data_IF_913238759859
#
_entry.id   IF_913238759859
#
_cell.length_a   1.000
_cell.length_b   1.000
_cell.length_c   1.000
_cell.angle_alpha   90.00
_cell.angle_beta   90.00
_cell.angle_gamma   90.00
#
_symmetry.space_group_name_H-M   'P 1'
#
loop_
_entity.id
_entity.type
_entity.pdbx_description
1 polymer ?
#
# COMPACT_ATOMS: atom_id res chain seq x y z
N UNK A 1 -5.65 46.39 -30.24
CA UNK A 1 -6.91 44.95 -30.01
C UNK A 1 -6.13 43.79 -30.14
N UNK A 2 -4.80 43.93 -29.83
CA UNK A 2 -4.46 42.34 -29.91
C UNK A 2 -3.98 42.04 -28.47
N UNK A 3 -4.17 42.56 -27.65
CA UNK A 3 -3.50 41.98 -26.19
C UNK A 3 -4.54 41.12 -25.31
N UNK A 4 -5.84 41.16 -25.51
CA UNK A 4 -7.28 40.71 -25.37
C UNK A 4 -7.10 39.31 -25.81
N UNK A 5 -6.74 38.76 -26.91
CA UNK A 5 -6.63 37.20 -27.11
C UNK A 5 -5.52 36.47 -26.71
N UNK A 6 -4.20 36.81 -26.61
CA UNK A 6 -3.21 35.92 -25.58
C UNK A 6 -3.85 35.93 -24.26
N UNK A 7 -4.28 36.58 -23.57
CA UNK A 7 -4.95 36.06 -22.37
C UNK A 7 -5.97 35.34 -22.29
N UNK A 8 -6.80 35.64 -23.13
CA UNK A 8 -8.09 34.50 -23.51
C UNK A 8 -7.49 32.93 -23.94
N UNK A 9 -6.51 33.18 -24.52
CA UNK A 9 -6.12 31.88 -25.29
C UNK A 9 -5.17 31.22 -23.76
N UNK A 10 -4.33 31.61 -23.08
CA UNK A 10 -4.14 31.30 -21.58
C UNK A 10 -4.46 30.77 -20.79
N UNK A 11 -5.85 31.55 -21.06
CA UNK A 11 -6.98 30.81 -19.78
C UNK A 11 -7.72 29.69 -20.40
N UNK A 12 -8.01 29.44 -21.40
CA UNK A 12 -8.44 28.62 -21.89
C UNK A 12 -7.42 27.15 -21.77
N UNK A 13 -6.36 27.66 -22.25
CA UNK A 13 -5.24 26.71 -21.91
C UNK A 13 -4.90 25.96 -20.90
N UNK A 14 -5.18 26.87 -19.43
CA UNK A 14 -5.15 26.63 -18.33
C UNK A 14 -6.10 25.89 -17.48
N UNK A 15 -7.86 25.94 -18.23
CA UNK A 15 -8.70 25.33 -18.27
C UNK A 15 -8.58 24.25 -18.66
N UNK A 16 -8.01 23.97 -19.91
CA UNK A 16 -8.37 22.43 -20.52
C UNK A 16 -7.29 21.59 -20.15
N UNK A 17 -6.36 22.15 -19.21
CA UNK A 17 -5.08 21.66 -18.58
C UNK A 17 -4.98 21.07 -16.91
N UNK A 18 -6.28 22.25 -16.37
CA UNK A 18 -6.69 21.13 -14.87
C UNK A 18 -7.88 20.64 -15.69
N UNK A 19 -8.89 20.70 -15.98
CA UNK A 19 -9.87 19.77 -16.29
C UNK A 19 -9.35 18.21 -16.47
N UNK A 20 -7.87 17.95 -17.15
CA UNK A 20 -7.50 17.29 -17.76
C UNK A 20 -6.59 16.61 -16.42
N UNK A 21 -6.36 17.04 -15.39
CA UNK A 21 -5.24 17.10 -14.14
C UNK A 21 -6.78 16.71 -13.33
N UNK A 22 -7.99 16.81 -13.39
CA UNK A 22 -9.36 16.53 -12.50
C UNK A 22 -9.78 14.91 -12.92
N UNK A 23 -9.53 14.94 -14.41
CA UNK A 23 -10.26 13.35 -14.86
C UNK A 23 -9.31 12.16 -14.70
N UNK A 24 -7.70 12.37 -15.08
CA UNK A 24 -6.99 12.04 -14.41
C UNK A 24 -6.30 11.79 -12.99
N UNK A 25 -6.99 12.75 -12.15
CA UNK A 25 -6.63 13.09 -10.54
C UNK A 25 -7.21 11.61 -9.74
N UNK A 26 -6.39 11.82 -8.45
CA UNK A 26 -6.52 10.62 -7.53
C UNK A 26 -7.58 10.60 -6.77
N UNK A 27 -8.03 9.85 -6.42
CA UNK A 27 -9.70 10.11 -5.26
C UNK A 27 -8.87 10.70 -4.19
N UNK A 28 -9.55 12.09 -3.63
CA UNK A 28 -9.79 12.24 -2.72
C UNK A 28 -11.04 11.99 -1.48
N UNK A 29 -10.16 11.47 0.04
CA UNK A 29 -10.78 10.54 0.86
C UNK A 29 -11.06 11.92 1.69
N UNK A 30 -10.50 12.68 2.33
CA UNK A 30 -10.33 13.72 3.50
C UNK A 30 -9.49 14.92 3.46
N UNK A 31 -10.18 15.64 3.78
CA UNK A 31 -9.24 16.75 4.37
C UNK A 31 -9.13 17.51 5.95
N UNK A 32 -7.84 17.13 6.25
CA UNK A 32 -7.70 16.96 7.95
C UNK A 32 -7.61 18.92 8.22
N UNK A 33 -8.49 19.23 9.64
CA UNK A 33 -7.85 19.98 10.07
C UNK A 33 -6.63 20.73 10.60
N UNK A 34 -5.88 21.87 10.43
CA UNK A 34 -5.01 22.65 10.40
C UNK A 34 -4.98 23.53 11.50
N UNK A 35 -4.92 23.00 12.79
CA UNK A 35 -5.21 24.10 13.97
C UNK A 35 -6.52 24.59 14.73
N UNK A 36 -7.39 23.07 14.54
CA UNK A 36 -8.70 23.83 15.04
C UNK A 36 -9.46 24.40 14.27
N UNK A 37 -9.01 25.08 13.12
CA UNK A 37 -9.84 25.46 11.95
C UNK A 37 -9.82 24.43 10.76
N UNK A 38 -11.36 24.47 10.51
CA UNK A 38 -10.81 23.96 8.82
C UNK A 38 -10.21 24.46 8.11
N UNK A 39 -9.46 24.24 7.47
CA UNK A 39 -8.40 25.06 6.84
C UNK A 39 -9.29 26.00 5.50
N UNK A 40 -10.84 25.98 5.25
CA UNK A 40 -12.12 26.23 4.73
C UNK A 40 -13.11 27.51 4.71
N UNK A 41 -12.57 27.58 6.50
CA UNK A 41 -13.70 28.27 7.24
C UNK A 41 -13.56 29.75 7.98
N UNK A 42 -14.00 30.85 6.96
CA UNK A 42 -13.99 31.50 7.32
C UNK A 42 -14.92 32.07 8.81
N UNK A 43 -14.34 32.43 9.83
CA UNK A 43 -15.04 32.87 11.25
C UNK A 43 -16.28 31.88 11.65
N UNK A 44 -15.76 31.52 13.09
CA UNK A 44 -15.98 31.40 14.40
C UNK A 44 -15.41 31.26 15.23
N UNK A 45 -15.44 31.38 16.34
CA UNK A 45 -14.47 31.13 17.52
C UNK A 45 -15.11 29.82 17.85
N UNK A 46 -14.90 28.91 18.76
CA UNK A 46 -14.82 27.74 19.50
C UNK A 46 -15.91 27.64 20.52
N UNK A 47 -16.91 26.99 20.65
CA UNK A 47 -17.38 27.08 22.23
C UNK A 47 -17.23 25.26 22.34
N UNK A 48 -16.88 25.16 23.73
CA UNK A 48 -16.44 24.08 24.26
C UNK A 48 -18.32 23.13 24.04
N UNK A 49 -17.58 21.69 23.43
CA UNK A 49 -18.76 20.89 23.17
C UNK A 49 -18.60 20.30 22.13
N UNK A 50 -18.14 20.25 20.70
CA UNK A 50 -18.09 19.43 19.42
C UNK A 50 -17.07 18.08 19.95
N UNK A 51 -17.23 17.06 20.59
CA UNK A 51 -16.92 15.84 20.22
C UNK A 51 -17.15 15.18 19.53
N UNK A 52 -18.60 15.91 18.74
CA UNK A 52 -19.14 15.11 17.82
C UNK A 52 -19.06 14.96 16.18
N UNK A 53 -18.60 15.76 15.94
CA UNK A 53 -17.81 15.98 14.55
C UNK A 53 -17.14 15.54 13.72
N UNK A 54 -16.76 14.08 14.05
CA UNK A 54 -15.81 13.24 13.46
C UNK A 54 -16.16 12.93 11.98
N UNK A 55 -17.23 13.30 11.45
CA UNK A 55 -17.88 12.68 10.22
C UNK A 55 -17.86 14.31 9.26
N UNK A 56 -17.33 15.53 9.63
CA UNK A 56 -17.61 16.38 8.84
C UNK A 56 -16.33 16.80 8.20
N UNK A 57 -15.30 16.15 8.27
CA UNK A 57 -13.92 15.84 7.97
C UNK A 57 -13.58 14.91 6.34
N UNK A 58 -14.79 13.95 5.84
CA UNK A 58 -14.77 13.40 5.08
C UNK A 58 -14.75 14.43 3.86
N UNK A 59 -14.21 14.24 2.74
CA UNK A 59 -14.13 14.73 1.55
C UNK A 59 -15.58 14.96 0.31
N UNK A 60 -16.53 15.94 0.45
CA UNK A 60 -17.81 15.62 0.09
C UNK A 60 -17.67 15.58 -1.50
N UNK A 61 -18.22 14.75 -2.61
CA UNK A 61 -18.30 14.74 -3.74
C UNK A 61 -19.48 14.86 -3.73
N UNK A 62 -19.07 16.18 -5.34
CA UNK A 62 -20.84 16.49 -6.00
C UNK A 62 -21.66 15.32 -6.40
N UNK A 63 -22.80 15.52 -6.69
CA UNK A 63 -23.05 14.26 -7.17
C UNK A 63 -23.34 13.26 -8.64
N UNK A 64 -22.37 14.27 -9.22
CA UNK A 64 -22.39 13.44 -10.57
C UNK A 64 -20.81 13.03 -10.12
N UNK A 65 -20.31 13.07 -9.65
CA UNK A 65 -18.69 12.77 -8.98
C UNK A 65 -19.47 11.38 -8.15
N UNK A 66 -20.36 11.62 -7.53
CA UNK A 66 -20.80 10.33 -6.51
C UNK A 66 -21.19 9.25 -6.97
N UNK A 67 -22.05 9.27 -8.21
CA UNK A 67 -22.73 8.90 -8.88
C UNK A 67 -21.77 7.76 -9.64
N UNK A 68 -20.98 8.55 -10.54
CA UNK A 68 -19.31 7.92 -11.31
C UNK A 68 -18.60 6.88 -10.37
N UNK A 69 -18.16 7.40 -9.39
CA UNK A 69 -17.30 6.82 -8.54
C UNK A 69 -17.87 5.47 -7.58
N UNK A 70 -19.35 5.42 -7.61
CA UNK A 70 -19.93 4.43 -7.47
C UNK A 70 -19.99 3.29 -8.56
N UNK A 71 -20.21 3.80 -9.73
CA UNK A 71 -19.82 2.78 -11.11
C UNK A 71 -18.21 2.34 -11.17
N UNK A 72 -17.83 2.84 -11.26
CA UNK A 72 -16.32 2.77 -11.33
C UNK A 72 -16.18 1.35 -10.20
N UNK A 73 -16.47 2.06 -9.18
CA UNK A 73 -16.23 0.85 -7.40
C UNK A 73 -17.09 -0.23 -8.35
N UNK A 74 -18.28 -0.67 -8.53
CA UNK A 74 -18.97 -1.99 -8.85
C UNK A 74 -18.02 -2.54 -9.99
N UNK A 75 -17.68 -1.63 -11.17
CA UNK A 75 -17.11 -2.19 -12.45
C UNK A 75 -15.13 -2.93 -11.68
N UNK A 76 -14.54 -2.16 -10.81
CA UNK A 76 -13.55 -2.61 -10.11
C UNK A 76 -14.14 -4.20 -9.10
N UNK A 77 -15.11 -3.90 -8.49
CA UNK A 77 -15.42 -5.08 -7.61
C UNK A 77 -15.80 -6.53 -9.10
N UNK A 78 -16.26 -6.33 -9.78
CA UNK A 78 -16.43 -7.06 -11.06
C UNK A 78 -14.97 -7.64 -11.63
N UNK A 79 -13.88 -6.85 -12.00
CA UNK A 79 -12.52 -6.93 -12.64
C UNK A 79 -12.11 -7.50 -11.68
N UNK A 80 -12.43 -7.21 -10.33
CA UNK A 80 -11.48 -8.18 -9.48
C UNK A 80 -12.12 -9.59 -9.20
N UNK A 81 -13.58 -10.22 -9.32
CA UNK A 81 -14.13 -11.43 -9.36
C UNK A 81 -13.29 -11.91 -10.26
N UNK A 82 -13.98 -11.39 -11.87
CA UNK A 82 -13.39 -11.99 -12.56
C UNK A 82 -12.22 -12.12 -12.77
N UNK A 83 -11.02 -11.15 -12.64
CA UNK A 83 -9.75 -11.72 -12.69
C UNK A 83 -9.10 -12.80 -11.66
N UNK A 84 -10.02 -13.12 -10.47
CA UNK A 84 -10.01 -14.18 -9.83
C UNK A 84 -10.30 -15.54 -10.18
N UNK A 85 -11.55 -15.63 -10.90
CA UNK A 85 -12.35 -16.33 -11.55
C UNK A 85 -11.85 -16.61 -12.59
N UNK A 86 -10.91 -16.02 -13.20
CA UNK A 86 -10.66 -15.94 -14.74
C UNK A 86 -9.83 -17.29 -14.85
N UNK A 87 -8.62 -18.39 -13.92
CA UNK A 87 -8.56 -19.35 -14.57
C UNK A 87 -9.68 -20.82 -14.83
N UNK A 88 -10.71 -20.39 -13.75
CA UNK A 88 -11.75 -21.49 -14.32
C UNK A 88 -12.74 -21.39 -15.42
N UNK A 89 -12.64 -19.61 -15.55
CA UNK A 89 -13.69 -19.40 -16.89
C UNK A 89 -12.60 -19.68 -18.07
N UNK A 90 -11.69 -19.74 -17.71
CA UNK A 90 -10.93 -19.88 -19.37
C UNK A 90 -10.72 -21.24 -19.23
N UNK A 91 -11.06 -22.44 -18.16
CA UNK A 91 -11.03 -23.95 -18.58
C UNK A 91 -12.27 -23.79 -19.22
N UNK A 92 -13.77 -23.44 -18.43
CA UNK A 92 -14.85 -23.61 -18.81
C UNK A 92 -14.78 -23.16 -20.47
N UNK A 93 -14.39 -21.98 -20.74
CA UNK A 93 -14.53 -21.37 -22.15
C UNK A 93 -13.91 -22.65 -23.15
N UNK A 94 -12.12 -23.28 -22.64
CA UNK A 94 -12.10 -24.12 -23.99
C UNK A 94 -12.54 -25.15 -23.43
N UNK A 95 -13.49 -25.81 -22.91
CA UNK A 95 -13.85 -26.99 -22.72
C UNK A 95 -14.95 -26.82 -23.81
N UNK A 96 -15.87 -25.58 -23.72
CA UNK A 96 -17.15 -25.53 -24.48
C UNK A 96 -16.78 -24.58 -26.05
N UNK A 97 -15.90 -24.53 -26.73
CA UNK A 97 -15.27 -24.36 -27.52
C UNK A 97 -15.49 -22.91 -27.69
N UNK A 98 -15.41 -21.85 -26.56
CA UNK A 98 -15.96 -20.60 -26.96
C UNK A 98 -14.93 -19.58 -27.89
N UNK A 99 -13.56 -20.03 -27.59
CA UNK A 99 -12.04 -19.51 -28.36
C UNK A 99 -11.98 -19.67 -29.52
N UNK A 100 -13.24 -19.93 -30.58
CA UNK A 100 -13.01 -19.71 -32.09
C UNK A 100 -13.13 -18.25 -32.14
N UNK A 101 -12.38 -18.21 -33.36
CA UNK A 101 -12.33 -16.90 -34.24
C UNK A 101 -13.63 -16.02 -34.19
N UNK A 102 -14.63 -16.87 -34.74
CA UNK A 102 -15.98 -16.02 -34.96
C UNK A 102 -16.36 -15.92 -33.59
N UNK A 103 -16.70 -16.34 -32.96
CA UNK A 103 -17.19 -16.04 -31.44
C UNK A 103 -16.14 -14.91 -30.34
N UNK A 104 -15.08 -14.42 -31.10
CA UNK A 104 -14.05 -13.21 -30.06
C UNK A 104 -14.51 -12.43 -31.04
N UNK A 105 -14.35 -11.92 -32.42
CA UNK A 105 -14.80 -11.15 -32.85
C UNK A 105 -15.73 -10.04 -31.86
N UNK A 106 -17.15 -10.83 -31.84
CA UNK A 106 -18.02 -9.98 -31.14
C UNK A 106 -17.78 -9.38 -29.15
N UNK A 107 -16.93 -10.00 -28.94
CA UNK A 107 -16.12 -10.62 -27.73
C UNK A 107 -15.36 -9.03 -27.58
N UNK A 108 -14.76 -9.15 -28.79
CA UNK A 108 -13.96 -8.07 -28.50
C UNK A 108 -14.60 -6.43 -28.58
N UNK A 109 -15.61 -6.26 -29.65
CA UNK A 109 -16.79 -4.75 -30.25
C UNK A 109 -17.30 -4.89 -28.55
N UNK A 110 -18.12 -5.92 -27.60
CA UNK A 110 -18.41 -5.67 -26.62
C UNK A 110 -17.47 -4.92 -25.44
N UNK A 111 -15.85 -5.85 -25.52
CA UNK A 111 -14.61 -5.21 -24.42
C UNK A 111 -14.77 -3.62 -24.90
N UNK A 112 -14.53 -3.26 -26.49
CA UNK A 112 -14.40 -1.49 -26.67
C UNK A 112 -15.58 -1.20 -26.54
N UNK A 113 -16.73 -1.20 -26.79
CA UNK A 113 -17.96 -0.47 -26.27
C UNK A 113 -17.65 -0.46 -24.71
N UNK A 114 -17.65 -1.45 -24.30
CA UNK A 114 -17.22 -1.05 -22.45
C UNK A 114 -16.25 -0.19 -22.11
N UNK A 115 -15.31 -0.36 -22.91
CA UNK A 115 -14.28 0.55 -22.60
C UNK A 115 -14.60 1.89 -22.75
N UNK A 116 -15.56 1.87 -24.05
CA UNK A 116 -15.45 3.31 -24.11
C UNK A 116 -16.63 4.53 -23.31
N UNK A 117 -17.33 3.38 -22.59
CA UNK A 117 -18.57 4.27 -22.00
C UNK A 117 -17.69 4.02 -20.49
N UNK A 118 -16.75 3.79 -20.02
CA UNK A 118 -15.98 3.94 -18.94
C UNK A 118 -14.90 4.94 -18.94
N UNK A 119 -14.42 5.10 -20.22
CA UNK A 119 -13.98 6.46 -20.88
C UNK A 119 -14.78 7.35 -20.38
N UNK A 120 -16.08 7.80 -21.06
CA UNK A 120 -16.63 8.37 -20.93
C UNK A 120 -17.30 9.21 -19.61
N UNK A 121 -17.61 7.62 -18.46
CA UNK A 121 -17.81 7.64 -17.27
C UNK A 121 -16.42 8.36 -16.41
N UNK A 122 -15.13 7.98 -16.69
CA UNK A 122 -14.01 9.27 -16.07
C UNK A 122 -14.31 10.64 -16.61
N UNK A 123 -14.56 10.29 -17.12
CA UNK A 123 -14.68 12.30 -18.16
C UNK A 123 -15.64 13.18 -17.34
N UNK A 124 -17.13 12.16 -17.00
CA UNK A 124 -18.28 12.88 -15.85
C UNK A 124 -17.78 13.29 -14.76
N UNK A 125 -16.84 12.26 -14.39
CA UNK A 125 -16.15 12.05 -13.01
C UNK A 125 -15.40 13.81 -12.93
N UNK A 126 -14.82 13.72 -14.15
CA UNK A 126 -13.52 14.81 -14.09
C UNK A 126 -14.29 15.99 -13.99
N UNK A 127 -15.26 16.23 -14.84
CA UNK A 127 -16.64 17.80 -14.62
C UNK A 127 -16.88 17.57 -13.44
N UNK A 128 -16.90 16.69 -12.40
CA UNK A 128 -17.91 16.60 -11.10
C UNK A 128 -16.88 17.19 -10.32
N UNK A 129 -14.94 16.85 -10.21
CA UNK A 129 -14.29 17.28 -9.77
C UNK A 129 -13.80 18.33 -9.74
N UNK A 130 -13.65 18.91 -11.26
CA UNK A 130 -13.40 20.50 -11.75
C UNK A 130 -14.79 21.42 -11.16
N UNK A 131 -15.89 20.78 -11.21
CA UNK A 131 -16.66 22.01 -10.30
C UNK A 131 -16.78 22.16 -8.79
N UNK A 132 -15.83 21.00 -8.16
CA UNK A 132 -15.77 21.07 -6.36
C UNK A 132 -14.67 22.12 -6.46
N UNK A 133 -14.66 22.89 -5.77
CA UNK A 133 -13.41 23.85 -5.33
C UNK A 133 -12.38 22.86 -4.32
N UNK A 134 -12.63 22.30 -3.38
CA UNK A 134 -11.46 21.84 -2.57
C UNK A 134 -10.91 20.55 -3.29
N UNK A 135 -11.43 20.11 -4.48
CA UNK A 135 -10.92 19.26 -5.08
C UNK A 135 -9.67 20.22 -6.37
N UNK A 136 -10.07 21.15 -6.58
CA UNK A 136 -9.31 22.13 -7.09
C UNK A 136 -7.86 22.75 -6.32
N UNK A 137 -8.59 22.88 -5.54
CA UNK A 137 -7.40 23.69 -4.65
C UNK A 137 -5.98 22.37 -4.05
N UNK A 138 -6.70 20.98 -3.95
CA UNK A 138 -6.00 19.71 -3.53
C UNK A 138 -4.90 19.02 -4.90
N UNK A 139 -5.93 19.12 -6.42
CA UNK A 139 -5.23 19.28 -6.96
C UNK A 139 -4.37 19.76 -7.52
N UNK A 140 -4.27 21.33 -7.32
CA UNK A 140 -3.36 22.18 -7.61
C UNK A 140 -1.99 22.00 -6.61
N UNK A 141 -2.32 21.73 -5.30
CA UNK A 141 -1.04 21.61 -4.67
C UNK A 141 -0.61 20.32 -4.67
N UNK A 142 -0.77 18.97 -5.46
CA UNK A 142 -0.49 18.23 -5.91
C UNK A 142 0.81 18.29 -7.09
N UNK A 143 -0.10 18.82 -7.67
CA UNK A 143 0.77 18.87 -8.96
C UNK A 143 1.75 19.93 -8.95
N UNK A 144 1.69 21.17 -7.86
CA UNK A 144 3.44 21.91 -7.62
C UNK A 144 4.05 21.03 -6.85
N UNK A 145 3.57 19.93 -5.66
CA UNK A 145 4.40 18.71 -5.03
C UNK A 145 4.95 18.46 -5.90
N UNK A 146 4.72 17.64 -7.13
CA UNK A 146 5.23 17.05 -8.33
C UNK A 146 6.14 17.58 -9.15
N UNK A 147 6.00 19.13 -9.14
CA UNK A 147 6.85 19.96 -9.63
C UNK A 147 7.95 20.31 -9.42
N UNK A 148 7.78 21.01 -7.80
CA UNK A 148 8.82 21.39 -6.87
C UNK A 148 8.67 21.08 -5.34
N UNK A 149 9.24 20.15 -5.35
CA UNK A 149 9.63 19.40 -4.01
C UNK A 149 10.11 19.92 -2.68
N UNK A 150 9.14 21.22 -2.30
CA UNK A 150 9.37 21.78 -1.18
C UNK A 150 8.93 21.61 0.34
N UNK A 151 9.44 21.54 1.51
CA UNK A 151 8.64 21.32 2.37
C UNK A 151 7.41 22.07 2.93
N UNK A 152 7.40 22.89 2.58
CA UNK A 152 6.14 24.21 2.53
C UNK A 152 5.06 23.08 1.75
N UNK A 153 5.43 22.77 0.32
CA UNK A 153 4.27 22.26 -0.23
C UNK A 153 4.03 21.00 0.52
N UNK A 154 4.67 20.10 0.75
CA UNK A 154 4.16 18.75 1.31
C UNK A 154 3.68 18.69 2.81
N UNK A 155 3.98 20.20 3.25
CA UNK A 155 3.28 20.23 4.65
C UNK A 155 1.77 20.55 4.35
N UNK A 156 1.43 21.16 2.95
CA UNK A 156 0.16 21.80 2.46
C UNK A 156 -0.71 20.45 2.00
N UNK A 157 0.25 19.47 0.89
CA UNK A 157 -0.05 18.05 0.87
C UNK A 157 -0.94 17.07 1.95
N UNK A 158 0.02 17.23 3.60
CA UNK A 158 -0.21 16.24 4.17
C UNK A 158 -1.57 17.06 5.04
N UNK A 159 -1.98 17.61 4.47
CA UNK A 159 -3.78 18.26 5.22
C UNK A 159 -4.40 17.88 3.98
N UNK A 160 -4.09 16.71 3.43
CA UNK A 160 -5.08 15.68 2.51
C UNK A 160 -4.79 14.20 2.52
N UNK A 161 -6.02 13.67 2.41
CA UNK A 161 -6.02 12.25 2.29
C UNK A 161 -6.13 11.86 0.54
N UNK A 162 -5.66 11.35 0.54
CA UNK A 162 -6.17 10.48 -1.44
C UNK A 162 -4.87 9.68 -1.63
N UNK A 163 -5.54 9.33 -2.94
CA UNK A 163 -4.82 7.63 -3.55
C UNK A 163 -3.50 7.58 -3.09
N UNK A 164 -2.87 6.90 -2.71
CA UNK A 164 -1.40 6.59 -1.96
C UNK A 164 -0.20 6.44 -3.83
N UNK A 165 -1.20 5.77 -4.40
CA UNK A 165 -0.23 5.75 -5.91
C UNK A 165 0.43 7.48 -6.78
N UNK A 166 -0.46 8.33 -6.43
CA UNK A 166 -0.26 9.65 -6.42
C UNK A 166 0.45 10.00 -5.49
N UNK A 167 1.14 10.00 -4.13
CA UNK A 167 1.48 10.28 -3.16
C UNK A 167 2.83 10.81 -3.75
N UNK A 168 3.85 11.56 -3.41
CA UNK A 168 5.51 11.66 -4.00
C UNK A 168 6.00 10.97 -3.07
N UNK A 169 7.45 10.54 -3.66
CA UNK A 169 8.21 9.89 -3.12
C UNK A 169 8.76 10.05 -1.94
N UNK A 170 9.10 10.30 -0.64
CA UNK A 170 9.63 11.05 0.69
C UNK A 170 10.83 10.36 0.83
N UNK A 171 11.15 9.23 0.51
CA UNK A 171 12.55 8.26 0.81
C UNK A 171 12.84 7.67 0.03
N UNK A 172 14.00 7.23 -0.81
CA UNK A 172 14.37 6.57 -1.33
C UNK A 172 15.29 5.54 -0.83
N UNK A 173 15.26 4.28 -0.53
CA UNK A 173 16.82 3.15 -0.68
C UNK A 173 18.15 3.73 -1.09
N UNK A 174 18.13 4.46 -2.37
CA UNK A 174 19.35 4.59 -3.06
C UNK A 174 20.11 6.22 -2.50
N UNK A 175 19.08 6.65 -1.67
CA UNK A 175 19.33 8.18 -1.06
C UNK A 175 20.82 8.08 -0.36
N UNK A 176 21.08 7.21 0.53
CA UNK A 176 21.87 6.45 1.65
C UNK A 176 23.35 5.85 1.06
N UNK A 177 22.84 5.07 -0.05
CA UNK A 177 23.86 3.86 -0.40
C UNK A 177 25.45 4.61 -1.29
N UNK A 178 26.36 4.32 -0.46
CA UNK A 178 27.92 4.42 -0.72
C UNK A 178 28.05 4.47 -2.42
N UNK A 179 28.76 5.22 -2.90
CA UNK A 179 28.61 4.34 -4.24
C UNK A 179 29.87 3.12 -4.30
N UNK A 180 30.10 2.29 -3.32
CA UNK A 180 30.82 1.37 -3.52
C UNK A 180 29.40 0.06 -2.86
N UNK A 181 28.26 0.37 -2.80
CA UNK A 181 27.66 -0.94 -3.29
C UNK A 181 26.86 -1.10 -4.37
N UNK A 182 26.81 0.38 -4.86
CA UNK A 182 26.51 0.37 -6.80
C UNK A 182 27.42 -0.61 -7.24
N UNK A 183 28.79 -0.91 -6.97
CA UNK A 183 29.48 -1.72 -7.81
C UNK A 183 29.36 -3.16 -7.56
N UNK A 184 29.05 -3.41 -6.38
CA UNK A 184 28.24 -5.23 -6.13
C UNK A 184 27.22 -5.50 -6.66
N UNK A 185 26.88 -4.98 -8.08
CA UNK A 185 25.94 -5.57 -8.83
C UNK A 185 23.91 -6.35 -8.19
N UNK A 186 23.80 -5.46 -7.09
CA UNK A 186 22.71 -5.87 -6.12
C UNK A 186 21.33 -5.37 -6.88
N UNK A 187 21.50 -5.95 -7.99
CA UNK A 187 19.94 -5.98 -8.95
C UNK A 187 18.55 -6.94 -7.83
N UNK A 188 19.30 -7.57 -6.85
CA UNK A 188 18.75 -8.27 -6.86
C UNK A 188 17.92 -8.50 -5.02
N UNK A 189 17.66 -7.60 -4.60
CA UNK A 189 17.10 -6.82 -2.85
C UNK A 189 18.53 -7.23 -2.28
N UNK A 190 18.08 -6.74 -0.82
CA UNK A 190 18.70 -7.17 0.05
C UNK A 190 19.00 -8.76 0.49
N UNK A 191 20.11 -9.00 0.87
CA UNK A 191 20.22 -10.85 1.37
C UNK A 191 19.39 -11.05 2.40
N UNK A 192 18.63 -12.47 1.88
CA UNK A 192 18.11 -12.87 2.77
C UNK A 192 19.12 -14.28 3.07
N UNK A 193 19.05 -14.85 4.54
CA UNK A 193 19.88 -16.25 4.39
C UNK A 193 19.42 -16.97 3.56
N UNK A 194 20.39 -17.67 3.31
CA UNK A 194 20.57 -18.73 2.16
C UNK A 194 19.70 -20.16 3.40
N UNK A 195 19.06 -20.63 2.23
CA UNK A 195 18.41 -22.00 2.86
C UNK A 195 19.29 -22.96 2.92
N UNK A 196 19.32 -23.60 4.30
CA UNK A 196 20.52 -24.59 4.44
C UNK A 196 20.10 -25.23 2.73
N UNK A 197 21.50 -25.75 2.50
CA UNK A 197 21.53 -26.35 1.40
C UNK A 197 20.77 -27.94 1.53
N UNK A 198 19.65 -28.27 1.24
CA UNK A 198 18.73 -29.09 1.71
C UNK A 198 20.05 -30.52 1.20
N UNK A 199 20.20 -31.21 1.81
CA UNK A 199 20.87 -32.70 1.57
C UNK A 199 20.67 -33.50 0.44
N UNK A 200 21.24 -32.85 -0.68
CA UNK A 200 21.21 -33.48 -1.82
C UNK A 200 21.00 -35.36 -1.71
N UNK A 201 20.20 -36.15 -1.13
CA UNK A 201 19.90 -37.32 -1.77
C UNK A 201 20.71 -37.77 -3.05
N UNK A 202 21.44 -38.46 -3.56
CA UNK A 202 22.40 -38.81 -4.32
C UNK A 202 21.47 -39.73 -5.53
N UNK A 203 21.40 -39.54 -6.35
CA UNK A 203 20.73 -40.08 -7.30
C UNK A 203 19.27 -39.62 -7.75
N UNK A 204 18.58 -37.73 -8.00
CA UNK A 204 17.58 -37.72 -8.94
C UNK A 204 18.34 -38.02 -10.20
N UNK A 205 17.51 -39.16 -10.81
CA UNK A 205 17.92 -39.51 -12.12
C UNK A 205 17.09 -38.37 -12.95
N UNK A 206 17.43 -37.86 -14.30
CA UNK A 206 16.84 -36.50 -15.32
C UNK A 206 15.34 -37.33 -15.38
N UNK A 207 14.74 -38.49 -15.45
CA UNK A 207 13.65 -39.25 -15.69
C UNK A 207 12.90 -38.91 -14.47
N UNK A 208 13.05 -39.09 -13.06
CA UNK A 208 12.22 -38.68 -11.99
C UNK A 208 12.24 -36.81 -11.83
N UNK A 209 13.27 -36.10 -12.25
CA UNK A 209 12.89 -35.01 -12.55
C UNK A 209 12.21 -34.62 -13.64
N UNK A 210 11.84 -35.22 -14.66
CA UNK A 210 10.68 -34.75 -15.77
C UNK A 210 9.34 -35.39 -15.32
N UNK A 211 9.39 -36.55 -14.05
CA UNK A 211 8.23 -37.31 -13.84
C UNK A 211 7.40 -35.91 -12.61
N UNK A 212 8.29 -35.36 -12.09
CA UNK A 212 8.13 -34.51 -11.08
C UNK A 212 7.95 -33.34 -11.65
N UNK A 213 8.00 -32.64 -12.74
CA UNK A 213 7.50 -31.59 -13.51
C UNK A 213 6.21 -30.70 -13.63
N UNK A 214 5.24 -31.49 -14.10
CA UNK A 214 4.00 -31.19 -13.58
C UNK A 214 3.12 -30.97 -12.08
N UNK A 215 3.98 -31.83 -11.52
CA UNK A 215 3.69 -31.59 -9.76
C UNK A 215 4.14 -30.25 -9.41
N UNK A 216 5.46 -30.12 -9.67
CA UNK A 216 6.26 -28.75 -9.13
C UNK A 216 5.40 -27.38 -10.05
N UNK A 217 5.36 -27.65 -11.01
CA UNK A 217 4.40 -26.44 -12.24
C UNK A 217 3.11 -26.22 -10.74
N UNK A 218 2.00 -27.20 -10.95
CA UNK A 218 0.68 -26.95 -10.25
C UNK A 218 0.96 -26.83 -8.57
N UNK A 219 2.32 -27.28 -7.75
CA UNK A 219 2.06 -26.31 -6.37
C UNK A 219 2.95 -25.07 -6.90
N UNK A 220 3.70 -24.54 -7.63
CA UNK A 220 4.17 -23.65 -8.01
C UNK A 220 2.89 -22.22 -8.21
N UNK A 221 1.84 -22.66 -8.82
CA UNK A 221 0.94 -22.35 -9.42
C UNK A 221 0.20 -21.92 -8.62
N UNK A 222 -0.14 -23.14 -7.23
CA UNK A 222 -1.17 -23.04 -6.26
C UNK A 222 -0.64 -21.88 -5.06
N UNK A 223 0.70 -22.44 -4.78
CA UNK A 223 1.66 -21.68 -4.10
C UNK A 223 1.78 -19.80 -4.16
N UNK A 224 2.04 -19.74 -5.54
CA UNK A 224 1.95 -18.11 -6.18
C UNK A 224 0.39 -17.80 -6.40
N UNK A 225 -0.69 -18.80 -6.40
CA UNK A 225 -2.12 -18.34 -6.77
C UNK A 225 -2.86 -17.73 -5.13
N UNK A 226 -3.16 -19.36 -4.68
CA UNK A 226 -3.81 -19.77 -3.74
C UNK A 226 -3.22 -19.32 -2.35
N UNK A 227 -2.15 -20.40 -2.49
CA UNK A 227 -0.92 -20.32 -1.39
C UNK A 227 -1.10 -19.15 -0.33
N UNK A 228 -0.37 -17.82 -1.42
CA UNK A 228 -0.11 -16.67 -0.61
C UNK A 228 -1.22 -15.95 -0.25
N UNK A 229 -2.04 -15.90 -1.10
CA UNK A 229 -3.41 -15.10 -0.85
C UNK A 229 -4.21 -15.38 0.52
N UNK A 230 -3.67 -17.03 1.07
CA UNK A 230 -4.25 -17.76 2.43
C UNK A 230 -3.51 -16.93 3.46
N UNK A 231 -2.22 -16.95 2.95
CA UNK A 231 -1.11 -16.61 3.93
C UNK A 231 -0.92 -15.43 4.41
N UNK A 232 -1.43 -13.93 3.29
CA UNK A 232 -1.46 -13.04 3.73
C UNK A 232 -2.78 -12.41 3.09
N UNK A 233 -4.09 -12.70 3.64
CA UNK A 233 -5.30 -12.43 3.24
C UNK A 233 -5.85 -10.51 3.54
N UNK A 234 -4.27 -10.29 4.11
CA UNK A 234 -4.10 -8.54 3.99
C UNK A 234 -3.76 -8.12 2.67
N UNK A 235 -3.10 -8.51 1.74
CA UNK A 235 -2.53 -8.51 0.11
C UNK A 235 -4.23 -8.72 -0.68
N UNK A 236 -5.03 -8.99 0.05
CA UNK A 236 -6.36 -9.40 -1.27
C UNK A 236 -6.93 -8.28 -1.27
N UNK A 237 -7.13 -7.68 -2.36
CA UNK A 237 -7.88 -6.69 -3.02
C UNK A 237 -9.30 -6.73 -1.99
N UNK A 238 -9.89 -7.44 -2.67
CA UNK A 238 -11.50 -7.51 -2.05
C UNK A 238 -11.60 -7.25 -0.58
N UNK A 239 -10.68 -8.32 0.38
CA UNK A 239 -10.81 -7.99 1.74
C UNK A 239 -10.20 -6.40 1.68
N UNK A 240 -9.03 -6.08 1.67
CA UNK A 240 -8.82 -4.53 1.97
C UNK A 240 -9.86 -3.51 0.87
N UNK A 241 -10.57 -3.40 0.40
CA UNK A 241 -11.79 -2.47 -0.12
C UNK A 241 -12.56 -2.87 0.68
N UNK A 242 -13.26 -4.26 1.70
CA UNK A 242 -13.94 -3.76 2.51
C UNK A 242 -13.22 -3.21 3.68
N UNK A 243 -12.22 -3.40 4.03
CA UNK A 243 -12.12 -2.69 5.51
C UNK A 243 -11.33 -1.50 5.25
N UNK A 244 -11.20 -0.93 4.04
CA UNK A 244 -10.71 0.55 3.55
C UNK A 244 -11.64 1.78 4.67
N UNK A 245 -12.50 1.79 5.09
CA UNK A 245 -13.56 2.77 5.41
C UNK A 245 -12.75 2.78 7.16
N UNK A 246 -12.57 1.57 7.80
CA UNK A 246 -11.88 1.20 8.77
C UNK A 246 -10.36 1.94 8.91
N UNK A 247 -9.39 1.58 7.98
CA UNK A 247 -7.88 1.99 7.49
C UNK A 247 -7.99 3.37 7.30
N UNK A 248 -8.94 4.12 6.74
CA UNK A 248 -9.19 5.69 6.58
C UNK A 248 -9.16 6.37 7.87
N UNK A 249 -10.06 5.69 8.71
CA UNK A 249 -10.46 6.03 9.71
C UNK A 249 -9.28 5.99 11.10
N UNK A 250 -8.54 4.71 10.88
CA UNK A 250 -7.33 4.66 12.06
C UNK A 250 -6.00 5.46 10.82
N UNK A 251 -6.22 5.53 10.18
CA UNK A 251 -5.04 6.55 9.84
C UNK A 251 -5.48 8.34 10.18
N UNK A 252 -6.90 8.67 9.61
CA UNK A 252 -7.06 10.18 10.39
C UNK A 252 -6.35 10.41 11.84
N UNK A 253 -7.19 9.05 12.66
CA UNK A 253 -7.02 9.17 14.28
C UNK A 253 -5.55 9.32 14.35
N UNK A 254 -4.12 8.86 13.87
CA UNK A 254 -3.16 8.88 13.57
C UNK A 254 -2.69 10.37 13.02
N UNK A 255 -3.58 11.00 12.58
CA UNK A 255 -2.48 12.13 11.91
C UNK A 255 -3.33 12.99 13.12
N UNK A 256 -4.54 13.04 12.98
CA UNK A 256 -5.26 14.31 13.95
C UNK A 256 -4.96 14.10 15.57
N UNK A 257 -5.55 12.96 16.17
CA UNK A 257 -5.07 13.34 17.60
C UNK A 257 -3.40 12.96 18.04
N UNK A 258 -2.85 12.18 17.25
CA UNK A 258 -1.36 11.79 17.47
C UNK A 258 -0.52 12.76 16.52
N UNK A 259 -0.77 13.69 15.49
CA UNK A 259 0.22 14.67 14.60
C UNK A 259 0.75 13.74 13.89
N UNK A 260 0.49 12.54 13.47
CA UNK A 260 0.88 11.82 12.33
C UNK A 260 1.25 11.77 11.27
N UNK A 261 2.59 11.80 10.74
CA UNK A 261 3.31 12.03 9.40
C UNK A 261 3.33 11.07 8.61
N UNK A 262 2.49 10.64 7.35
CA UNK A 262 2.45 9.72 6.46
C UNK A 262 3.54 10.41 5.36
N UNK A 263 4.24 8.90 5.01
CA UNK A 263 5.41 9.00 4.35
C UNK A 263 5.46 7.73 3.52
N UNK A 264 6.26 8.18 2.13
CA UNK A 264 6.41 6.91 0.85
C UNK A 264 7.62 6.75 1.31
N UNK A 265 8.04 5.77 1.24
CA UNK A 265 9.33 4.91 0.90
C UNK A 265 9.50 3.85 -0.18
N UNK A 266 10.28 4.50 -1.02
CA UNK A 266 10.88 3.53 -2.25
C UNK A 266 12.10 2.53 -1.87
N UNK A 267 11.61 0.90 -1.89
CA UNK A 267 12.18 0.05 -1.94
C UNK A 267 13.13 -0.51 -2.56
N UNK A 268 14.10 -0.86 -2.36
CA UNK A 268 15.15 -1.40 -3.92
C UNK A 268 14.30 -2.09 -4.71
N UNK A 269 13.36 -2.93 -5.25
CA UNK A 269 12.79 -3.91 -5.41
C UNK A 269 11.32 -2.93 -6.52
N UNK A 270 11.69 -1.43 -6.40
CA UNK A 270 10.64 -0.68 -7.06
C UNK A 270 9.45 -0.57 -6.03
N UNK A 271 9.14 -1.26 -5.05
CA UNK A 271 7.85 -0.99 -4.55
C UNK A 271 7.84 0.00 -3.72
N UNK A 272 6.63 0.73 -3.22
CA UNK A 272 6.10 1.67 -2.52
C UNK A 272 5.39 1.66 -1.37
N UNK A 273 6.04 1.99 -0.29
CA UNK A 273 5.66 1.10 0.93
C UNK A 273 5.12 2.86 1.54
N UNK A 274 3.41 2.24 2.25
CA UNK A 274 2.93 3.23 2.86
C UNK A 274 3.67 3.40 4.38
N UNK A 275 4.08 4.12 5.04
CA UNK A 275 4.40 4.43 6.31
C UNK A 275 3.82 5.45 7.03
N UNK A 276 3.68 5.76 8.49
CA UNK A 276 2.88 6.53 9.25
C UNK A 276 3.70 6.86 10.61
N UNK A 277 4.16 8.04 10.71
CA UNK A 277 5.18 8.48 11.48
C UNK A 277 4.75 9.15 12.80
N UNK A 278 4.80 8.69 13.97
CA UNK A 278 4.51 9.38 15.10
C UNK A 278 5.49 9.81 16.28
N UNK A 279 5.82 11.42 16.09
CA UNK A 279 6.80 11.81 16.99
C UNK A 279 6.54 12.20 18.70
N UNK A 280 7.65 11.24 19.41
CA UNK A 280 7.17 12.03 20.90
C UNK A 280 7.99 12.46 21.78
N UNK A 281 9.32 12.88 20.74
CA UNK A 281 10.95 13.36 21.45
C UNK A 281 9.89 14.46 21.98
N UNK A 282 9.35 15.21 21.83
CA UNK A 282 9.16 16.63 21.80
C UNK A 282 7.63 16.57 23.04
N UNK A 283 7.04 15.57 23.35
CA UNK A 283 5.61 14.85 23.69
C UNK A 283 6.26 15.56 25.36
N UNK A 284 6.90 15.38 26.05
CA UNK A 284 6.88 15.03 27.36
C UNK A 284 7.11 13.73 28.42
N UNK A 285 6.91 13.03 27.42
CA UNK A 285 6.39 11.46 27.44
C UNK A 285 8.18 10.94 27.58
N UNK A 286 8.23 9.80 28.86
CA UNK A 286 9.62 9.93 28.69
C UNK A 286 10.14 8.41 28.11
N UNK A 287 9.11 7.41 27.17
CA UNK A 287 9.86 6.87 26.33
C UNK A 287 9.79 7.40 24.81
N UNK A 288 9.39 8.36 24.75
CA UNK A 288 9.56 9.25 23.02
C UNK A 288 11.16 9.38 22.44
N UNK A 289 12.10 9.15 23.22
CA UNK A 289 13.60 9.23 22.79
C UNK A 289 13.71 7.96 21.75
N UNK A 290 13.14 6.59 21.74
CA UNK A 290 13.41 5.71 21.59
C UNK A 290 11.67 5.76 20.40
N UNK A 291 12.30 4.90 19.28
CA UNK A 291 11.34 4.84 18.12
C UNK A 291 10.85 3.01 18.02
N UNK A 292 9.61 3.03 18.04
CA UNK A 292 8.50 1.41 18.06
C UNK A 292 8.66 1.28 16.18
N UNK A 293 9.46 0.36 15.62
CA UNK A 293 8.57 0.15 14.13
C UNK A 293 8.03 -0.98 14.69
N UNK A 294 7.00 -0.94 14.01
CA UNK A 294 5.72 -2.21 13.69
C UNK A 294 5.39 -2.78 12.78
N UNK A 295 5.71 -4.20 12.94
CA UNK A 295 5.54 -5.23 11.52
C UNK A 295 4.18 -5.75 11.92
N UNK A 296 3.50 -5.85 11.26
CA UNK A 296 2.33 -6.05 11.52
C UNK A 296 1.85 -7.53 11.30
N UNK A 297 0.52 -8.34 11.30
CA UNK A 297 0.37 -9.74 10.99
C UNK A 297 -0.02 -9.75 9.57
N UNK A 298 -0.29 -11.38 9.21
CA UNK A 298 -0.95 -11.25 8.05
C UNK A 298 -2.47 -10.88 7.62
N UNK A 299 -3.24 -10.10 8.02
CA UNK A 299 -4.27 -9.14 7.88
C UNK A 299 -4.04 -7.54 8.58
N UNK A 300 -3.12 -7.77 9.33
CA UNK A 300 -2.93 -6.34 9.97
C UNK A 300 -2.34 -5.35 9.49
N UNK A 301 -2.58 -3.87 9.89
CA UNK A 301 -2.47 -2.72 9.00
C UNK A 301 -2.37 -2.22 10.11
N UNK A 302 -1.14 -1.04 9.97
CA UNK A 302 -0.35 -0.42 10.54
C UNK A 302 -1.75 1.01 11.29
N UNK A 303 -2.61 1.29 10.42
CA UNK A 303 -3.47 2.49 10.75
C UNK A 303 -4.67 1.42 11.74
N UNK A 304 -4.44 0.43 12.41
CA UNK A 304 -5.35 -0.19 13.51
C UNK A 304 -4.91 -1.34 14.48
N UNK A 305 -3.58 -1.71 13.63
CA UNK A 305 -2.78 -2.74 14.49
C UNK A 305 -2.05 -2.62 16.03
N UNK A 306 -0.43 -2.90 15.60
CA UNK A 306 0.18 -3.29 16.55
C UNK A 306 1.11 -1.94 16.85
N UNK A 307 0.69 -0.67 16.12
CA UNK A 307 0.89 1.13 16.36
C UNK A 307 0.28 1.40 17.56
N UNK A 308 -0.97 1.09 17.77
CA UNK A 308 -1.65 1.92 19.40
C UNK A 308 -0.61 1.45 20.46
N UNK A 309 -0.14 -0.21 20.67
CA UNK A 309 0.24 -0.10 22.09
C UNK A 309 1.38 0.12 22.13
N UNK A 310 2.50 0.55 21.69
CA UNK A 310 3.71 1.14 21.93
C UNK A 310 3.15 2.94 21.64
N UNK A 311 1.93 3.54 21.40
CA UNK A 311 1.59 4.61 21.31
C UNK A 311 1.28 5.14 22.63
N UNK A 312 0.27 4.17 23.01
CA UNK A 312 0.04 3.82 24.38
C UNK A 312 0.73 4.15 25.68
N UNK A 313 2.18 3.19 25.61
CA UNK A 313 3.57 3.16 25.84
C UNK A 313 4.24 4.71 26.13
N UNK A 314 3.81 5.64 25.12
CA UNK A 314 4.83 7.23 25.31
C UNK A 314 5.76 6.75 24.16
N UNK A 315 5.53 5.93 23.38
CA UNK A 315 7.24 6.04 22.44
C UNK A 315 6.76 6.34 21.22
N UNK A 316 7.63 7.19 20.38
CA UNK A 316 7.66 7.18 19.08
C UNK A 316 7.23 6.23 18.16
N UNK A 317 6.54 5.78 17.50
CA UNK A 317 6.21 4.70 16.43
C UNK A 317 6.20 5.42 14.91
N UNK A 318 6.98 4.32 13.78
CA UNK A 318 6.62 4.08 12.92
C UNK A 318 6.05 3.07 12.64
N UNK A 319 4.58 3.02 11.91
CA UNK A 319 3.85 2.23 11.34
C UNK A 319 3.93 1.89 10.00
N UNK A 320 4.03 0.65 9.49
CA UNK A 320 3.95 0.61 8.29
C UNK A 320 3.25 -0.47 7.42
N UNK A 321 3.18 -0.45 6.47
CA UNK A 321 2.33 -1.62 5.50
C UNK A 321 3.02 -2.69 4.71
N UNK A 322 2.81 -3.95 4.97
CA UNK A 322 3.59 -4.58 3.96
C UNK A 322 3.15 -4.75 2.53
N UNK A 323 4.45 -4.74 1.74
CA UNK A 323 4.29 -5.15 0.41
C UNK A 323 2.79 -5.86 -0.15
N UNK A 324 1.88 -4.52 -0.94
CA UNK A 324 0.71 -5.11 -1.10
C UNK A 324 -0.43 -5.03 -0.27
N UNK A 325 -0.37 -4.20 0.88
CA UNK A 325 -1.60 -4.19 1.83
C UNK A 325 -1.71 -2.64 2.11
N UNK A 326 -2.76 -2.07 1.80
CA UNK A 326 -3.68 -0.99 1.54
C UNK A 326 -2.79 0.14 0.59
N UNK A 327 -2.22 0.80 1.44
CA UNK A 327 -1.21 1.88 0.45
C UNK A 327 -0.39 1.16 0.11
N UNK A 328 0.74 0.48 0.57
CA UNK A 328 2.10 -0.35 -0.27
C UNK A 328 1.92 -1.12 -1.76
N UNK A 329 2.69 -1.52 -2.32
CA UNK A 329 2.43 -2.06 -3.77
C UNK A 329 3.41 -3.41 -3.58
N UNK A 330 2.82 -3.48 -4.68
CA UNK A 330 4.08 -5.10 -4.49
C UNK A 330 2.86 -6.35 -3.73
N UNK A 331 3.79 -7.66 -3.76
CA UNK A 331 3.11 -8.10 -3.15
C UNK A 331 4.03 -9.41 -1.60
N UNK A 332 3.45 -9.59 -0.90
CA UNK A 332 4.29 -9.98 0.64
C UNK A 332 5.03 -11.11 0.32
N UNK A 333 6.23 -11.48 -0.97
CA UNK A 333 7.19 -12.43 -0.86
C UNK A 333 7.97 -12.04 0.60
N UNK A 334 9.10 -12.90 0.88
CA UNK A 334 9.94 -12.93 1.45
C UNK A 334 10.98 -11.92 1.69
N UNK A 335 11.38 -11.75 0.50
CA UNK A 335 12.33 -10.82 -0.17
C UNK A 335 11.99 -9.37 -0.47
N UNK A 336 10.83 -9.48 -0.61
CA UNK A 336 10.19 -7.66 -1.09
C UNK A 336 9.55 -7.28 0.70
N UNK A 337 9.61 -8.43 1.47
CA UNK A 337 9.02 -7.93 3.10
C UNK A 337 10.90 -7.38 3.53
N UNK A 338 11.76 -7.72 3.39
CA UNK A 338 12.84 -7.79 3.59
C UNK A 338 13.57 -6.42 3.11
N UNK A 339 13.04 -6.23 1.52
CA UNK A 339 13.86 -4.82 1.36
C UNK A 339 12.65 -3.58 1.36
N UNK A 340 11.40 -4.19 1.75
CA UNK A 340 10.63 -2.93 2.41
C UNK A 340 11.16 -2.65 3.81
N UNK A 341 11.33 -3.46 4.86
CA UNK A 341 12.11 -3.49 6.15
C UNK A 341 13.30 -2.14 6.15
N UNK A 342 14.10 -3.00 5.04
CA UNK A 342 15.61 -2.21 4.75
C UNK A 342 15.04 -0.82 4.75
N UNK A 343 14.24 -0.22 3.47
CA UNK A 343 13.74 0.87 3.50
C UNK A 343 13.21 1.81 4.70
N UNK A 344 11.95 0.78 5.44
CA UNK A 344 11.80 1.69 6.82
C UNK A 344 12.66 1.84 7.80
N UNK A 345 13.25 0.96 8.15
CA UNK A 345 14.48 1.33 9.21
C UNK A 345 15.87 2.17 8.60
N UNK A 346 16.14 2.32 7.28
CA UNK A 346 17.04 3.43 6.59
C UNK A 346 16.27 5.03 6.71
N UNK A 347 15.09 4.54 6.60
CA UNK A 347 14.01 5.86 6.58
C UNK A 347 14.16 6.73 8.25
N UNK A 348 14.20 5.79 9.37
CA UNK A 348 14.21 5.37 10.89
C UNK A 348 15.61 6.53 10.96
N UNK A 349 16.47 5.63 10.35
CA UNK A 349 17.90 6.20 10.19
C UNK A 349 17.68 7.68 9.90
N UNK A 350 17.92 7.98 8.34
CA UNK A 350 18.59 8.76 7.51
C UNK A 350 17.19 10.07 7.63
N UNK A 351 15.88 9.85 7.65
CA UNK A 351 15.18 10.65 7.73
C UNK A 351 14.34 11.46 8.71
N UNK A 352 14.11 10.11 9.60
CA UNK A 352 13.58 10.92 10.55
C UNK A 352 14.94 11.11 12.46
N UNK A 353 15.48 10.75 11.86
CA UNK A 353 17.09 11.23 12.72
C UNK A 353 16.94 10.27 14.06
N UNK A 354 16.79 8.99 14.35
CA UNK A 354 16.58 7.85 15.13
C UNK A 354 18.21 6.82 15.52
N UNK A 355 19.14 7.05 16.32
CA UNK A 355 20.30 5.86 15.93
C UNK A 355 19.69 4.49 16.12
N UNK A 356 20.63 4.07 15.56
CA UNK A 356 19.90 1.78 15.32
C UNK A 356 19.59 1.73 16.85
N UNK A 357 20.60 2.60 18.25
CA UNK A 357 20.43 1.85 19.66
C UNK A 357 18.94 2.50 20.35
N UNK A 358 18.51 3.35 19.41
CA UNK A 358 17.47 4.05 19.95
C UNK A 358 15.68 3.27 18.94
N UNK A 359 16.09 2.55 18.33
CA UNK A 359 15.21 1.85 17.58
C UNK A 359 14.81 0.08 17.95
N UNK A 360 13.75 0.24 18.31
CA UNK A 360 13.21 -0.94 18.58
C UNK A 360 12.12 -1.83 17.83
N UNK A 361 11.91 -2.81 17.15
CA UNK A 361 11.17 -3.36 16.52
C UNK A 361 10.28 -4.42 17.30
N UNK A 362 9.27 -3.99 16.73
CA UNK A 362 7.79 -4.87 17.60
C UNK A 362 7.10 -5.31 16.35
N UNK A 363 7.20 -6.96 16.33
CA UNK A 363 6.40 -7.64 15.53
C UNK A 363 5.25 -9.00 15.72
N UNK A 364 4.18 -9.03 15.54
CA UNK A 364 2.82 -9.32 15.42
C UNK A 364 3.15 -10.48 14.69
N UNK A 365 3.03 -11.97 15.02
CA UNK A 365 2.70 -12.71 13.94
C UNK A 365 3.83 -13.38 13.00
N UNK A 366 3.15 -13.50 11.59
CA UNK A 366 4.24 -13.55 10.59
C UNK A 366 5.27 -12.15 10.43
N UNK A 367 4.84 -11.14 11.13
CA UNK A 367 6.17 -9.95 11.05
C UNK A 367 7.00 -10.46 11.95
N UNK A 368 6.96 -11.59 12.60
CA UNK A 368 8.00 -11.86 13.29
C UNK A 368 9.35 -12.22 11.57
N UNK A 369 8.82 -12.73 11.00
CA UNK A 369 10.03 -12.75 9.65
C UNK A 369 11.03 -11.25 9.67
N UNK A 370 9.90 -10.50 9.13
CA UNK A 370 10.81 -9.35 8.98
C UNK A 370 11.44 -8.57 10.28
N UNK A 371 10.79 -8.72 11.35
CA UNK A 371 11.85 -8.10 12.23
C UNK A 371 12.81 -8.80 12.86
N UNK A 372 13.25 -10.55 12.71
CA UNK A 372 14.29 -10.93 12.38
C UNK A 372 14.98 -10.83 12.01
N UNK A 373 14.58 -10.51 10.43
CA UNK A 373 15.44 -10.21 9.50
C UNK A 373 16.50 -8.39 9.92
N UNK A 374 15.49 -7.75 10.33
CA UNK A 374 16.27 -6.33 10.50
C UNK A 374 17.03 -6.71 11.35
N UNK A 375 17.04 -7.34 12.75
CA UNK A 375 17.75 -7.32 13.57
C UNK A 375 19.33 -8.34 13.22
N UNK A 376 19.04 -8.97 12.39
CA UNK A 376 20.09 -9.46 12.00
C UNK A 376 21.09 -8.81 11.10
N UNK A 377 20.08 -8.37 10.59
CA UNK A 377 21.14 -6.60 9.17
C UNK A 377 21.24 -5.54 10.14
N UNK A 378 20.37 -5.47 10.89
CA UNK A 378 20.89 -3.65 11.81
C UNK A 378 21.61 -4.45 13.52
N UNK A 379 22.63 -4.93 13.51
CA UNK A 379 22.77 -5.72 14.58
C UNK A 379 22.80 -4.66 16.06
N UNK A 380 22.88 -3.29 15.53
CA UNK A 380 22.89 -2.75 17.33
C UNK A 380 21.81 -1.79 17.55
N UNK A 381 20.35 -2.70 17.10
CA UNK A 381 18.93 -2.24 17.27
C UNK A 381 18.65 -2.27 18.60
N UNK A 382 18.16 -1.75 19.09
CA UNK A 382 17.92 -1.62 20.75
C UNK A 382 16.82 -3.11 21.54
N UNK A 383 16.26 -3.31 20.66
CA UNK A 383 15.34 -4.77 21.05
C UNK A 383 14.64 -4.97 19.92
N UNK A 384 14.32 -6.62 20.74
CA UNK A 384 13.31 -7.17 19.25
C UNK A 384 12.19 -7.68 20.08
N UNK A 385 10.85 -7.44 20.20
CA UNK A 385 9.59 -7.77 20.98
C UNK A 385 9.02 -8.71 19.37
N UNK A 386 9.20 -10.08 19.59
CA UNK A 386 8.38 -10.96 18.98
C UNK A 386 6.97 -11.63 20.04
N UNK A 387 5.94 -11.01 19.63
CA UNK A 387 4.51 -11.29 19.67
C UNK A 387 3.78 -12.42 19.20
N UNK A 388 3.17 -13.49 19.79
CA UNK A 388 2.59 -14.36 18.62
C UNK A 388 3.43 -15.16 17.51
N UNK A 389 4.75 -14.76 17.42
CA UNK A 389 5.27 -15.43 16.37
C UNK A 389 5.63 -16.69 16.28
N UNK A 390 6.44 -17.27 14.60
CA UNK A 390 6.43 -18.48 14.82
C UNK A 390 7.58 -18.84 13.83
N UNK A 391 8.55 -20.05 13.66
CA UNK A 391 9.93 -20.15 13.16
C UNK A 391 9.56 -20.63 11.93
N UNK A 392 8.53 -21.71 11.95
CA UNK A 392 7.70 -21.92 10.65
C UNK A 392 6.67 -21.85 10.11
N UNK A 393 6.13 -21.92 9.05
CA UNK A 393 5.08 -21.66 8.21
C UNK A 393 4.24 -23.02 8.44
N UNK A 394 5.09 -24.21 8.39
CA UNK A 394 4.18 -25.65 7.81
C UNK A 394 3.51 -26.04 9.14
N UNK A 395 4.11 -25.81 10.67
CA UNK A 395 2.69 -26.20 11.25
C UNK A 395 2.24 -25.42 11.71
N UNK A 396 1.81 -24.43 11.19
CA UNK A 396 0.45 -23.34 11.11
C UNK A 396 -0.55 -23.82 9.95
N UNK A 397 0.18 -24.31 8.95
CA UNK A 397 -0.42 -24.79 7.64
C UNK A 397 -1.26 -25.93 8.34
N UNK A 398 -0.75 -26.67 8.58
CA UNK A 398 -0.92 -28.54 9.07
C UNK A 398 -2.11 -28.33 9.67
N UNK A 399 -2.15 -27.14 10.97
CA UNK A 399 -3.40 -27.78 11.79
C UNK A 399 -4.37 -27.03 11.42
N UNK A 400 -4.22 -26.09 10.05
CA UNK A 400 -5.61 -25.25 9.91
C UNK A 400 -6.33 -26.29 8.43
N UNK A 401 -4.86 -26.87 7.92
CA UNK A 401 -5.70 -27.99 6.58
C UNK A 401 -7.02 -28.86 6.62
N UNK A 402 -7.46 -29.14 5.80
CA UNK A 402 -8.15 -30.12 6.32
C UNK A 402 -7.25 -31.70 6.36
N UNK A 403 -8.25 -32.38 7.10
CA UNK A 403 -7.57 -33.44 7.46
C UNK A 403 -7.06 -34.08 5.98
N UNK A 404 -8.01 -34.30 5.15
CA UNK A 404 -7.71 -35.05 3.96
C UNK A 404 -6.38 -34.22 2.81
N UNK A 405 -5.99 -33.34 3.70
CA UNK A 405 -4.32 -33.16 2.99
C UNK A 405 -3.39 -33.19 3.97
N UNK A 406 -3.65 -33.12 5.23
CA UNK A 406 -3.23 -33.30 6.70
C UNK A 406 -2.07 -34.63 6.64
N UNK A 407 -2.23 -35.67 5.88
CA UNK A 407 -1.18 -36.71 6.41
C UNK A 407 -0.95 -37.32 4.95
N UNK A 408 0.30 -37.59 4.84
CA UNK A 408 1.05 -39.04 4.08
C UNK A 408 0.97 -38.91 2.35
N UNK A 409 0.18 -37.81 2.14
CA UNK A 409 -0.08 -37.75 0.27
C UNK A 409 0.81 -36.80 0.12
N UNK A 410 1.49 -35.75 0.65
CA UNK A 410 2.54 -34.65 0.08
C UNK A 410 3.75 -34.39 0.68
N UNK A 411 4.01 -34.87 1.67
CA UNK A 411 5.37 -34.93 2.27
C UNK A 411 6.46 -36.28 2.03
N UNK A 412 6.15 -36.64 0.43
CA UNK A 412 7.40 -37.65 0.13
C UNK A 412 7.32 -37.40 -1.12
N UNK A 413 7.96 -36.17 -1.56
CA UNK A 413 8.67 -36.03 -3.05
C UNK A 413 9.58 -35.12 -3.11
#
# INVERSE_FOLDING_TARGET
MAAGGEGLMRRWIRGFGLLYLCIRGPRLYRVYRVNGRAAIGRGRPLQEGDAESSWESFYQPKALEKHTDSILAWVSVLWTISYYSSPLAAFYMYRKGYMTVTRLIPLTQYGLTLMFLLAGIACLRGLGRWSNPQYIQFISILQRTKMDDCPENKKMLSSFNFDFRSWPVDFRWDETSSKDQQKLGVTGGVPLLKAEPRTRGAADSFLQRVQKLPCQITSYVVAHSFGRRMLYPGSVYLLQKALMPMLLQGQARLVEEYNGKRAKLLACDGNEIDTMFVDRRNSGERNGAKLVICCEGNAGFYEVGCVSTPLEAGYSVLGWNHPGFAGSTGVPFPQNEANAMDAVVQYAIYGLGFKLQDIIVYAWSIGGFTATWAAMSYPDISAVVLDASFDDLVPLALKVMPESWSEDKFIVY
#
